data_IF_008599166835
#
_entry.id   IF_008599166835
#
_cell.length_a   1.000
_cell.length_b   1.000
_cell.length_c   1.000
_cell.angle_alpha   90.00
_cell.angle_beta   90.00
_cell.angle_gamma   90.00
#
_symmetry.space_group_name_H-M   'P 1'
#
loop_
_entity.id
_entity.type
_entity.pdbx_description
1 polymer ?
#
# COMPACT_ATOMS: atom_id res chain seq x y z
N UNK A 1 -2.40 4.82 29.02
CA UNK A 1 -1.62 3.45 28.81
C UNK A 1 -2.39 2.26 28.76
N UNK A 2 -3.78 2.33 28.77
CA UNK A 2 -4.45 1.35 28.75
C UNK A 2 -5.32 1.18 26.95
N UNK A 3 -5.52 2.42 25.99
CA UNK A 3 -6.28 2.40 24.95
C UNK A 3 -5.34 2.01 23.98
N UNK A 4 -4.01 1.95 23.81
CA UNK A 4 -3.04 1.51 22.84
C UNK A 4 -3.21 -0.38 23.05
N UNK A 5 -3.15 -0.41 23.91
CA UNK A 5 -3.72 -2.11 23.88
C UNK A 5 -4.76 -2.67 23.56
N UNK A 6 -5.38 -2.42 23.68
CA UNK A 6 -6.74 -2.45 22.53
C UNK A 6 -7.03 -2.23 21.32
N UNK A 7 -5.62 -1.43 20.24
CA UNK A 7 -5.32 -1.03 18.94
C UNK A 7 -4.56 -1.63 18.85
N UNK A 8 -3.68 -2.67 19.45
CA UNK A 8 -3.46 -3.82 18.86
C UNK A 8 -4.01 -5.21 18.96
N UNK A 9 -4.45 -5.40 17.43
CA UNK A 9 -5.44 -5.89 17.37
C UNK A 9 -4.53 -7.75 17.56
N UNK A 10 -5.53 -8.53 17.29
CA UNK A 10 -4.78 -9.79 16.73
C UNK A 10 -4.19 -10.07 15.74
N UNK A 11 -3.19 -9.41 15.50
CA UNK A 11 -2.18 -9.23 14.00
C UNK A 11 -2.15 -10.70 13.84
N UNK A 12 -2.50 -12.20 14.35
CA UNK A 12 -2.50 -12.72 13.56
C UNK A 12 -3.54 -13.00 12.69
N UNK A 13 -4.84 -12.71 13.07
CA UNK A 13 -5.68 -12.29 12.02
C UNK A 13 -5.79 -11.28 11.12
N UNK A 14 -4.62 -10.49 10.85
CA UNK A 14 -4.61 -9.84 10.25
C UNK A 14 -3.42 -9.94 8.75
N UNK A 15 -2.69 -10.72 9.88
CA UNK A 15 -0.99 -10.99 8.87
C UNK A 15 -1.22 -11.36 7.60
N UNK A 16 -2.31 -12.47 7.49
CA UNK A 16 -2.52 -13.74 6.39
C UNK A 16 -3.14 -13.02 4.39
N UNK A 17 -4.13 -12.02 4.87
CA UNK A 17 -4.62 -10.86 3.96
C UNK A 17 -3.31 -9.88 3.71
N UNK A 18 -2.62 -9.30 4.88
CA UNK A 18 -1.27 -8.62 4.17
C UNK A 18 -0.09 -8.85 3.66
N UNK A 19 -0.24 -10.04 3.84
CA UNK A 19 1.38 -11.02 3.71
C UNK A 19 0.80 -11.35 2.09
N UNK A 20 -0.32 -11.58 2.00
CA UNK A 20 -0.96 -12.01 0.81
C UNK A 20 -0.67 -10.56 -0.56
N UNK A 21 -1.18 -9.22 0.40
CA UNK A 21 -0.99 -7.99 -0.91
C UNK A 21 0.46 -8.09 -0.69
N UNK A 22 1.31 -7.94 0.25
CA UNK A 22 2.93 -7.43 0.10
C UNK A 22 3.58 -8.32 -1.14
N UNK A 23 2.99 -9.77 -0.88
CA UNK A 23 3.66 -10.71 -2.30
C UNK A 23 3.30 -10.27 -3.38
N UNK A 24 1.92 -10.05 -3.67
CA UNK A 24 0.85 -9.61 -4.49
C UNK A 24 1.95 -8.19 -4.88
N UNK A 25 1.80 -7.50 -4.79
CA UNK A 25 2.31 -5.96 -4.49
C UNK A 25 3.61 -5.98 -5.49
N UNK A 26 4.67 -6.55 -4.54
CA UNK A 26 6.31 -6.83 -4.58
C UNK A 26 6.28 -8.08 -6.14
N UNK A 27 5.12 -8.77 -6.43
CA UNK A 27 5.56 -9.47 -7.96
C UNK A 27 5.00 -8.49 -8.93
N UNK A 28 4.01 -7.36 -8.87
CA UNK A 28 3.50 -6.83 -9.95
C UNK A 28 3.94 -5.24 -9.75
N UNK A 29 5.36 -5.36 -10.00
CA UNK A 29 6.40 -3.67 -9.30
C UNK A 29 5.58 -2.67 -10.57
N UNK A 30 5.34 -1.86 -10.01
CA UNK A 30 5.06 -0.62 -11.15
C UNK A 30 6.05 0.56 -11.13
N UNK A 31 6.53 1.42 -12.05
CA UNK A 31 7.78 2.48 -12.18
C UNK A 31 6.42 3.55 -11.92
N UNK A 32 7.76 4.80 -11.47
CA UNK A 32 6.97 6.10 -10.91
C UNK A 32 5.87 6.55 -11.89
N UNK A 33 4.91 7.10 -11.31
CA UNK A 33 3.82 7.48 -12.17
C UNK A 33 2.78 6.83 -13.04
N UNK A 34 3.17 5.17 -13.16
CA UNK A 34 3.08 4.18 -14.08
C UNK A 34 1.70 3.10 -13.42
N UNK A 35 1.39 3.51 -11.69
CA UNK A 35 1.43 2.14 -10.54
C UNK A 35 -0.28 2.31 -10.58
N UNK A 36 -1.01 2.43 -11.70
CA UNK A 36 -2.50 2.03 -11.88
C UNK A 36 -2.89 0.62 -11.22
N UNK A 37 -2.50 0.13 -11.14
CA UNK A 37 -2.60 -1.69 -10.53
C UNK A 37 -2.72 -1.59 -8.82
N UNK A 38 -1.30 -0.94 -8.19
CA UNK A 38 -1.00 -0.74 -6.95
C UNK A 38 -2.09 0.57 -6.87
N UNK A 39 -2.21 1.36 -7.11
CA UNK A 39 -3.40 2.56 -6.61
C UNK A 39 -4.35 2.24 -6.69
N UNK A 40 -4.99 0.90 -7.65
CA UNK A 40 -6.53 0.46 -7.71
C UNK A 40 -6.51 -0.06 -6.53
N UNK A 41 -5.74 -1.58 -5.95
CA UNK A 41 -5.76 -2.14 -5.28
C UNK A 41 -5.21 -0.93 -3.61
N UNK A 42 -5.04 -0.10 -3.55
CA UNK A 42 -5.03 1.04 -2.03
C UNK A 42 -6.53 1.64 -2.33
N UNK A 43 -6.70 2.11 -3.17
CA UNK A 43 -7.81 3.04 -2.86
C UNK A 43 -9.23 1.82 -2.77
N UNK A 44 -9.04 0.34 -3.25
CA UNK A 44 -10.40 -0.12 -3.13
C UNK A 44 -10.30 -0.74 -1.66
N UNK A 45 -9.17 -1.05 -0.98
CA UNK A 45 -8.46 -1.47 0.05
C UNK A 45 -9.51 -0.50 1.35
N UNK A 46 -9.07 1.04 0.84
CA UNK A 46 -9.80 2.19 1.83
C UNK A 46 -11.17 2.21 1.75
N UNK A 47 -11.58 2.31 0.28
CA UNK A 47 -12.79 2.10 0.78
C UNK A 47 -13.82 0.94 1.05
N UNK A 48 -13.19 -0.32 1.27
CA UNK A 48 -13.94 -1.49 1.96
C UNK A 48 -13.82 -1.49 3.49
N UNK A 49 -12.90 -0.25 3.69
CA UNK A 49 -12.83 -0.04 5.44
C UNK A 49 -13.74 1.17 5.61
N UNK A 50 -14.30 2.17 5.11
CA UNK A 50 -14.97 2.96 4.89
C UNK A 50 -14.51 4.66 5.01
N UNK A 51 -13.50 4.67 4.36
CA UNK A 51 -12.25 5.62 4.38
C UNK A 51 -13.65 6.43 2.86
N UNK A 52 -13.85 7.95 2.65
CA UNK A 52 -13.96 8.77 1.73
C UNK A 52 -12.13 8.70 1.03
N UNK A 53 -12.77 8.25 -0.15
CA UNK A 53 -11.51 7.72 -1.51
C UNK A 53 -11.36 9.01 -2.56
N UNK A 54 -10.45 9.74 -2.86
CA UNK A 54 -10.44 10.63 -3.91
C UNK A 54 -9.01 9.91 -4.50
N UNK A 55 -9.00 10.01 -5.80
CA UNK A 55 -8.17 8.94 -6.27
C UNK A 55 -7.73 9.35 -7.77
N UNK A 56 -6.28 9.19 -8.47
CA UNK A 56 -6.38 10.06 -9.93
C UNK A 56 -5.38 11.11 -9.29
N UNK A 57 -4.99 11.98 -8.14
CA UNK A 57 -3.91 12.39 -7.43
C UNK A 57 -2.93 12.24 -8.18
N UNK A 58 -2.35 13.60 -8.85
CA UNK A 58 -1.20 13.66 -9.43
C UNK A 58 -0.91 12.22 -10.40
N UNK A 59 -2.06 11.58 -11.18
CA UNK A 59 -1.79 10.66 -12.06
C UNK A 59 -2.51 9.22 -11.11
N UNK A 60 -1.26 8.75 -10.18
CA UNK A 60 -2.11 7.69 -9.56
C UNK A 60 -2.35 7.51 -8.29
N UNK A 61 -1.91 8.84 -7.28
CA UNK A 61 -2.22 9.11 -6.18
C UNK A 61 -3.41 9.17 -5.54
N UNK A 62 -3.60 8.41 -4.35
CA UNK A 62 -4.59 7.89 -3.46
C UNK A 62 -5.03 8.36 -2.40
N UNK A 63 -5.80 9.16 -1.70
CA UNK A 63 -5.79 9.95 -0.51
C UNK A 63 -7.27 9.26 -0.21
N UNK A 64 -6.93 8.52 1.17
CA UNK A 64 -8.24 8.00 1.90
C UNK A 64 -8.56 8.98 3.40
N UNK A 65 -9.94 9.43 3.51
CA UNK A 65 -10.10 10.30 4.43
C UNK A 65 -10.81 9.57 5.38
N UNK A 66 -11.08 9.30 6.88
CA UNK A 66 -11.37 8.84 7.73
C UNK A 66 -11.53 10.22 8.90
N UNK A 67 -13.02 10.46 9.05
CA UNK A 67 -13.93 11.14 9.92
C UNK A 67 -14.25 10.31 11.31
N UNK A 68 -13.87 11.59 12.03
CA UNK A 68 -14.01 10.86 13.41
C UNK A 68 -14.31 11.60 14.54
N UNK A 69 -15.14 12.47 14.72
CA UNK A 69 -15.62 13.59 15.72
C UNK A 69 -14.44 14.81 15.11
N UNK A 70 -14.56 15.72 16.07
CA UNK A 70 -13.81 16.99 16.67
C UNK A 70 -12.42 16.62 16.95
N UNK A 71 -11.23 17.00 16.74
CA UNK A 71 -9.82 16.72 17.27
C UNK A 71 -8.80 17.04 16.40
N UNK A 72 -7.68 16.77 17.02
CA UNK A 72 -6.43 16.60 16.01
C UNK A 72 -6.08 15.95 14.51
N UNK A 73 -5.57 16.28 13.37
CA UNK A 73 -5.84 15.63 12.51
C UNK A 73 -4.27 15.15 12.28
N UNK A 74 -4.23 13.76 11.92
CA UNK A 74 -3.04 13.37 11.35
C UNK A 74 -3.12 12.59 10.14
N UNK A 75 -2.00 12.82 9.51
CA UNK A 75 -1.80 11.95 8.05
C UNK A 75 -0.96 11.08 8.52
N UNK A 76 -0.53 9.85 7.54
CA UNK A 76 -0.14 8.93 7.19
C UNK A 76 0.34 8.23 5.32
N UNK A 77 1.42 8.26 5.21
CA UNK A 77 2.04 8.65 3.68
C UNK A 77 2.52 7.19 3.89
N UNK A 78 2.36 6.45 2.16
CA UNK A 78 3.21 5.77 2.07
C UNK A 78 3.43 5.61 0.40
N UNK A 79 4.67 5.60 -0.16
CA UNK A 79 5.33 5.85 -1.62
C UNK A 79 4.76 4.33 -2.13
N UNK A 80 4.23 3.94 -3.46
CA UNK A 80 3.92 2.94 -4.30
C UNK A 80 4.85 2.30 -5.48
N UNK A 81 5.85 3.37 -5.56
CA UNK A 81 6.75 2.76 -6.65
C UNK A 81 7.83 1.95 -6.64
N UNK A 82 8.23 1.28 -7.85
CA UNK A 82 8.99 0.75 -7.66
C UNK A 82 10.59 0.84 -9.11
N UNK A 83 11.36 0.24 -8.61
CA UNK A 83 12.54 0.38 -9.63
C UNK A 83 13.07 0.09 -11.07
N UNK A 84 13.53 0.46 -11.89
CA UNK A 84 13.72 0.04 -13.27
C UNK A 84 15.38 -1.07 -13.48
N UNK A 85 15.12 -2.34 -12.37
CA UNK A 85 15.86 -3.03 -12.61
C UNK A 85 15.80 -4.59 -11.75
N UNK A 86 16.51 -5.49 -12.21
CA UNK A 86 15.75 -6.67 -11.96
C UNK A 86 15.87 -7.12 -10.92
N UNK A 87 15.12 -8.07 -10.29
CA UNK A 87 15.59 -8.20 -8.84
C UNK A 87 16.23 -9.79 -8.69
N UNK A 88 16.98 -9.81 -7.90
CA UNK A 88 18.04 -10.66 -7.31
C UNK A 88 17.43 -11.41 -6.14
N UNK A 89 16.81 -11.53 -5.47
CA UNK A 89 16.46 -11.93 -4.50
C UNK A 89 16.10 -14.10 -4.52
N UNK A 90 15.98 -14.37 -5.38
CA UNK A 90 15.35 -15.27 -5.31
C UNK A 90 14.40 -16.18 -4.43
N UNK A 91 13.62 -15.06 -4.66
CA UNK A 91 12.12 -15.19 -3.12
C UNK A 91 10.99 -16.10 -4.48
N UNK A 92 10.25 -16.77 -3.50
CA UNK A 92 9.33 -17.45 -4.78
C UNK A 92 8.35 -16.46 -4.99
N UNK A 93 8.82 -15.20 -4.73
CA UNK A 93 7.81 -14.01 -4.87
C UNK A 93 8.25 -12.74 -5.39
N UNK A 94 9.56 -12.92 -6.03
CA UNK A 94 10.26 -12.31 -7.01
C UNK A 94 10.03 -11.95 -8.06
N UNK A 95 10.05 -10.39 -8.49
CA UNK A 95 9.46 -10.49 -9.74
C UNK A 95 10.09 -10.50 -10.99
N UNK A 96 9.52 -10.72 -11.85
CA UNK A 96 9.82 -10.88 -13.53
C UNK A 96 9.46 -10.01 -14.50
N UNK A 97 8.45 -9.00 -14.20
CA UNK A 97 7.87 -7.56 -14.62
C UNK A 97 8.69 -7.01 -15.78
N UNK A 98 8.55 -6.75 -16.66
CA UNK A 98 9.47 -5.81 -17.74
C UNK A 98 8.50 -4.33 -18.06
N UNK A 99 8.74 -3.17 -18.11
CA UNK A 99 7.86 -2.18 -18.63
C UNK A 99 9.44 -0.61 -19.09
N UNK A 100 8.53 -0.32 -19.63
CA UNK A 100 8.78 0.62 -20.44
C UNK A 100 9.28 2.10 -19.63
N UNK A 101 10.34 2.34 -19.47
CA UNK A 101 10.94 3.72 -18.69
C UNK A 101 10.74 5.20 -19.11
N UNK A 102 10.69 6.02 -18.76
CA UNK A 102 10.73 7.52 -19.84
C UNK A 102 11.17 7.95 -20.84
N UNK A 103 12.02 7.16 -20.89
CA UNK A 103 13.14 6.92 -22.13
C UNK A 103 12.68 5.64 -23.19
N UNK A 104 11.36 5.44 -23.15
CA UNK A 104 10.71 4.62 -23.50
C UNK A 104 12.23 3.14 -24.31
N UNK A 105 12.71 3.00 -22.80
CA UNK A 105 13.49 1.73 -22.98
C UNK A 105 12.92 0.60 -22.33
N UNK A 106 12.30 -0.90 -22.47
CA UNK A 106 12.09 -1.89 -22.12
C UNK A 106 13.92 -2.31 -20.87
N UNK A 107 12.69 -2.00 -19.65
CA UNK A 107 13.71 -2.72 -18.45
C UNK A 107 13.00 -3.43 -17.56
N UNK A 108 13.63 -4.27 -16.70
CA UNK A 108 12.96 -5.27 -15.43
C UNK A 108 12.68 -3.77 -14.70
N UNK A 109 11.41 -4.76 -13.96
CA UNK A 109 11.02 -3.09 -12.33
C UNK A 109 11.32 -4.35 -11.21
N UNK A 110 11.16 -3.75 -10.40
CA UNK A 110 11.43 -4.25 -9.07
C UNK A 110 10.99 -3.58 -7.61
N UNK A 111 10.91 -3.95 -6.53
CA UNK A 111 10.33 -2.93 -5.66
C UNK A 111 12.08 -3.82 -4.53
N UNK A 112 12.71 -2.79 -4.56
CA UNK A 112 14.08 -2.71 -4.33
C UNK A 112 13.99 -1.55 -2.94
N UNK A 113 13.25 -1.06 -2.81
CA UNK A 113 13.03 0.23 -1.51
C UNK A 113 11.88 -0.21 -0.64
N UNK A 114 11.32 -1.34 -0.98
CA UNK A 114 10.20 -1.51 0.20
C UNK A 114 8.76 -1.12 -0.42
N UNK A 115 8.59 -0.42 -1.08
CA UNK A 115 7.47 0.63 -1.16
C UNK A 115 6.08 -0.02 -1.33
N UNK A 116 6.04 -1.49 -1.86
CA UNK A 116 5.20 -2.35 -1.34
C UNK A 116 4.60 -2.77 -0.26
N UNK A 117 5.80 -2.66 0.91
CA UNK A 117 5.51 -2.94 2.26
C UNK A 117 4.97 -1.67 3.10
N UNK A 118 5.56 -0.76 2.18
CA UNK A 118 4.94 0.70 2.63
C UNK A 118 2.91 1.27 2.26
N UNK A 119 2.79 0.30 1.13
CA UNK A 119 1.60 -0.03 0.93
C UNK A 119 0.57 -0.62 1.60
N UNK A 120 1.46 -2.08 1.64
CA UNK A 120 0.22 -2.98 2.54
C UNK A 120 0.39 -2.40 4.07
N UNK A 121 1.59 -1.71 4.93
CA UNK A 121 1.63 -1.81 6.03
C UNK A 121 0.66 -0.61 6.39
N UNK A 122 0.49 0.26 5.19
CA UNK A 122 -0.77 1.14 5.50
C UNK A 122 -1.55 0.73 5.40
N UNK A 123 -2.52 0.25 4.79
CA UNK A 123 -3.29 -0.28 4.59
C UNK A 123 -3.86 -1.06 5.91
N UNK A 124 -3.14 -1.89 6.44
CA UNK A 124 -2.94 -2.58 8.07
C UNK A 124 -3.28 -1.60 8.86
N UNK A 125 -2.87 -0.45 9.10
CA UNK A 125 -2.95 0.98 9.63
C UNK A 125 -4.06 1.43 9.69
N UNK A 126 -4.77 1.74 8.25
CA UNK A 126 -5.81 2.15 8.28
C UNK A 126 -6.70 0.86 8.32
N UNK A 127 -7.56 -0.39 8.19
CA UNK A 127 -8.07 -1.29 8.73
C UNK A 127 -8.04 -1.33 10.47
N UNK A 128 -7.03 -1.35 10.88
CA UNK A 128 -7.41 -1.26 12.48
C UNK A 128 -7.56 0.21 13.03
N UNK A 129 -7.47 1.25 12.32
CA UNK A 129 -8.31 2.58 12.73
C UNK A 129 -9.60 3.02 12.72
N UNK A 130 -10.20 2.18 11.18
CA UNK A 130 -11.32 2.10 10.83
C UNK A 130 -12.10 0.88 11.62
N UNK A 131 -11.46 -0.26 12.16
CA UNK A 131 -12.38 -1.13 13.08
C UNK A 131 -12.53 -0.73 14.70
N UNK A 132 -11.51 -0.01 14.85
CA UNK A 132 -11.28 0.30 16.37
C UNK A 132 -11.94 2.08 16.36
N UNK A 133 -12.90 3.10 15.43
CA UNK A 133 -12.99 4.09 15.50
C UNK A 133 -14.22 4.54 16.65
N UNK A 134 -14.44 3.81 17.30
CA UNK A 134 -14.96 4.06 18.61
C UNK A 134 -14.37 3.89 20.31
N UNK A 135 -13.23 3.47 20.11
CA UNK A 135 -12.63 2.68 21.01
C UNK A 135 -11.70 3.58 22.10
#
# INVERSE_FOLDING_TARGET
MSSLKKLIPDLDALLPELEAIYKDLHRHPELSMCEYRTAKIAGDYLERYGYEVTREIGVTGVVGVMRNGDGPVVMLRADMDALPMAEATGLPYAADVVSQNEDGVEVPVCHSCGHDMHVTWLMGAARVLAEHRDT
#
